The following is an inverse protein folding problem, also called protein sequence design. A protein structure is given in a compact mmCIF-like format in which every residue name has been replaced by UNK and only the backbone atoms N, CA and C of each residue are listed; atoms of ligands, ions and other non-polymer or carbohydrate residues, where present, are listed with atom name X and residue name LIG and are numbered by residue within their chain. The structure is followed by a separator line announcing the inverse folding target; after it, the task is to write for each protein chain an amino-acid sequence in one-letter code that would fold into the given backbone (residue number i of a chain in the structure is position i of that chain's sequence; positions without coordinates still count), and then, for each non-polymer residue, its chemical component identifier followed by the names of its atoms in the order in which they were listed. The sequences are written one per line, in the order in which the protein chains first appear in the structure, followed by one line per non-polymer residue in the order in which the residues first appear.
data_IF_346729244033
#
_entry.id   IF_346729244033
#
_cell.length_a   1.000
_cell.length_b   1.000
_cell.length_c   1.000
_cell.angle_alpha   90.00
_cell.angle_beta   90.00
_cell.angle_gamma   90.00
#
_symmetry.space_group_name_H-M   'P 1'
#
loop_
_entity.id
_entity.type
_entity.pdbx_description
1 polymer ?
#
# COMPACT_ATOMS: atom_id res chain seq x y z
N UNK A 1 8.85 4.16 -22.24
CA UNK A 1 8.53 3.77 -20.80
C UNK A 1 8.96 5.02 -19.52
N UNK A 2 10.13 4.96 -19.27
CA UNK A 2 11.28 6.00 -18.85
C UNK A 2 10.42 7.41 -18.57
N UNK A 3 9.65 8.26 -20.00
CA UNK A 3 8.98 9.51 -20.14
C UNK A 3 7.42 9.51 -19.25
N UNK A 4 7.11 7.74 -19.42
CA UNK A 4 5.51 7.76 -18.63
C UNK A 4 5.61 7.85 -17.57
N UNK A 5 6.44 7.46 -17.21
CA UNK A 5 6.65 7.96 -15.32
C UNK A 5 7.21 9.35 -14.80
N UNK A 6 8.23 9.61 -15.41
CA UNK A 6 8.17 11.18 -14.93
C UNK A 6 6.72 11.80 -15.03
N UNK A 7 5.85 12.06 -16.26
CA UNK A 7 5.16 12.51 -16.27
C UNK A 7 4.09 12.20 -15.16
N UNK A 8 3.86 11.05 -14.67
CA UNK A 8 2.76 10.55 -13.48
C UNK A 8 3.64 10.90 -12.32
N UNK A 9 5.03 11.07 -12.07
CA UNK A 9 5.42 11.88 -11.43
C UNK A 9 5.40 13.20 -10.78
N UNK A 10 5.85 13.61 -12.01
CA UNK A 10 5.36 15.25 -12.27
C UNK A 10 4.06 15.73 -11.71
N UNK A 11 3.01 15.18 -12.69
CA UNK A 11 1.76 15.43 -12.09
C UNK A 11 1.12 15.62 -10.36
N UNK A 12 1.61 13.94 -10.04
CA UNK A 12 1.82 14.38 -8.49
C UNK A 12 2.41 15.38 -7.57
N UNK A 13 3.22 15.60 -8.19
CA UNK A 13 3.75 16.91 -7.31
C UNK A 13 3.07 18.14 -7.80
N UNK A 14 2.32 18.52 -8.78
CA UNK A 14 1.83 19.71 -8.97
C UNK A 14 0.30 19.97 -8.23
N UNK A 15 -0.54 18.74 -8.06
CA UNK A 15 -1.09 18.75 -7.20
C UNK A 15 -0.65 19.26 -5.68
N UNK A 16 0.14 19.06 -5.52
CA UNK A 16 0.61 19.53 -3.71
C UNK A 16 1.04 20.97 -3.32
N UNK A 17 0.69 21.89 -4.31
CA UNK A 17 1.19 23.07 -4.08
C UNK A 17 -0.22 24.35 -3.78
N UNK A 18 -1.77 23.87 -3.99
CA UNK A 18 -2.52 24.12 -3.19
C UNK A 18 -2.59 24.07 -2.10
N UNK A 19 -2.16 24.83 -1.05
CA UNK A 19 -1.80 25.17 0.11
C UNK A 19 -3.22 25.81 0.70
N UNK A 20 -4.48 24.77 1.11
CA UNK A 20 -5.47 25.08 1.95
C UNK A 20 -4.93 24.93 3.15
N UNK A 21 -4.54 25.52 4.37
CA UNK A 21 -4.95 24.65 5.64
C UNK A 21 -5.89 23.81 5.81
N UNK A 22 -6.31 22.44 5.34
CA UNK A 22 -7.35 21.55 5.75
C UNK A 22 -6.90 20.79 6.86
N UNK A 23 -6.89 21.04 7.64
CA UNK A 23 -6.57 19.85 8.99
C UNK A 23 -6.72 18.61 8.37
N UNK A 24 -5.61 17.51 7.92
CA UNK A 24 -5.92 16.36 7.77
C UNK A 24 -6.78 15.88 8.84
N UNK A 25 -7.52 15.05 7.94
CA UNK A 25 -8.87 14.66 8.79
C UNK A 25 -8.58 13.11 8.63
N UNK A 26 -7.47 12.00 9.23
CA UNK A 26 -7.28 11.20 9.06
C UNK A 26 -8.78 9.77 9.18
N UNK A 27 -9.09 9.58 8.04
CA UNK A 27 -10.18 8.79 7.85
C UNK A 27 -10.18 7.61 9.21
N UNK A 28 -11.06 6.69 9.50
CA UNK A 28 -11.36 5.66 10.02
C UNK A 28 -10.74 4.39 9.64
N UNK A 29 -11.39 3.99 8.58
CA UNK A 29 -11.45 3.02 8.05
C UNK A 29 -11.30 3.32 6.21
N UNK A 30 -10.74 2.66 5.47
CA UNK A 30 -11.17 2.86 3.76
C UNK A 30 -11.16 0.80 3.14
N UNK A 31 -11.80 1.35 2.77
CA UNK A 31 -12.16 -0.01 1.70
C UNK A 31 -12.05 0.01 0.39
N UNK A 32 -11.32 -0.55 -0.53
CA UNK A 32 -11.60 -0.48 -1.82
C UNK A 32 -10.90 -1.74 -2.34
N UNK A 33 -9.67 -0.94 -3.39
CA UNK A 33 -8.75 -2.17 -4.48
C UNK A 33 -7.16 -1.81 -4.01
N UNK A 34 -6.77 -2.92 -4.04
CA UNK A 34 -5.42 -2.67 -3.83
C UNK A 34 -4.52 -3.35 -5.36
N UNK A 35 -3.56 -3.27 -5.19
CA UNK A 35 -2.57 -3.78 -6.29
C UNK A 35 -1.18 -3.74 -5.73
N UNK A 36 -0.61 -5.03 -6.21
CA UNK A 36 0.95 -5.46 -5.80
C UNK A 36 1.49 -5.60 -7.31
N UNK A 37 2.33 -4.95 -7.43
CA UNK A 37 2.97 -4.58 -8.50
C UNK A 37 4.72 -4.98 -9.04
N UNK A 38 5.17 -5.38 -9.69
CA UNK A 38 7.06 -5.28 -9.95
C UNK A 38 7.42 -6.58 -10.53
N UNK A 39 8.29 -6.83 -9.82
CA UNK A 39 9.14 -8.35 -10.53
C UNK A 39 7.79 -9.60 -9.82
N UNK A 40 7.43 -10.42 -11.28
CA UNK A 40 6.59 -11.49 -11.45
C UNK A 40 4.83 -10.79 -11.67
N UNK A 41 4.16 -11.64 -11.29
CA UNK A 41 3.05 -11.02 -11.43
C UNK A 41 2.09 -10.01 -10.99
N UNK A 42 1.24 -9.41 -11.66
CA UNK A 42 0.32 -8.09 -11.25
C UNK A 42 -1.03 -8.98 -10.51
N UNK A 43 -1.36 -8.50 -9.46
CA UNK A 43 -2.15 -8.97 -8.42
C UNK A 43 -2.92 -8.08 -7.66
N UNK A 44 -4.27 -8.17 -8.39
CA UNK A 44 -5.18 -7.17 -8.10
C UNK A 44 -6.17 -7.30 -6.75
N UNK A 45 -7.04 -6.95 -5.67
CA UNK A 45 -8.10 -7.31 -5.30
C UNK A 45 -8.03 -6.73 -4.13
N UNK A 46 -9.37 -6.67 -3.48
CA UNK A 46 -10.22 -6.16 -2.55
C UNK A 46 -8.79 -5.80 -1.21
N UNK A 47 -9.18 -4.65 -0.55
CA UNK A 47 -8.09 -3.72 0.57
C UNK A 47 -8.88 -2.95 1.69
N UNK A 48 -8.83 -3.14 2.63
CA UNK A 48 -8.90 -2.90 4.04
C UNK A 48 -7.98 -2.44 4.68
N UNK A 49 -8.18 -0.73 5.25
CA UNK A 49 -7.33 0.00 6.42
C UNK A 49 -8.12 0.00 7.25
N UNK A 50 -7.82 0.46 8.69
CA UNK A 50 -8.38 0.65 9.54
C UNK A 50 -7.19 1.23 10.69
N UNK A 51 -7.81 2.71 10.98
CA UNK A 51 -6.76 3.41 11.74
C UNK A 51 -7.66 2.93 12.82
N UNK A 52 -6.76 2.16 14.03
CA UNK A 52 -6.86 1.94 15.76
C UNK A 52 -6.64 3.12 16.25
N UNK A 53 -5.73 4.30 16.11
CA UNK A 53 -5.20 4.67 16.36
C UNK A 53 -4.70 6.22 15.53
N UNK A 54 -4.00 7.37 16.02
CA UNK A 54 -3.84 8.53 14.93
C UNK A 54 -2.87 7.95 14.73
N UNK A 55 -1.95 7.17 14.99
CA UNK A 55 -0.74 6.60 14.29
C UNK A 55 -0.87 5.30 13.96
N UNK A 56 -1.36 4.02 14.56
CA UNK A 56 -1.62 3.17 14.45
C UNK A 56 -2.41 2.41 13.39
N UNK A 57 -2.50 1.88 12.14
CA UNK A 57 -3.16 1.47 11.37
C UNK A 57 -3.11 -0.46 11.36
N UNK A 58 -4.25 -0.96 11.12
CA UNK A 58 -3.87 -2.58 10.47
C UNK A 58 -4.64 -2.29 8.54
N UNK A 59 -4.10 -2.72 7.26
CA UNK A 59 -4.60 -3.14 6.45
C UNK A 59 -4.36 -4.49 6.51
N UNK A 60 -5.71 -5.38 5.80
CA UNK A 60 -5.49 -6.64 5.29
C UNK A 60 -6.22 -6.76 3.73
N UNK A 61 -5.33 -7.50 2.58
CA UNK A 61 -5.57 -7.52 1.29
C UNK A 61 -5.87 -8.99 0.76
N UNK A 62 -6.80 -9.23 0.05
CA UNK A 62 -6.52 -10.27 -0.56
C UNK A 62 -6.55 -9.87 -2.18
N UNK A 63 -5.52 -10.64 -2.88
CA UNK A 63 -4.66 -10.30 -4.03
C UNK A 63 -4.48 -11.45 -5.01
N UNK A 64 -5.13 -11.28 -6.31
CA UNK A 64 -6.09 -12.39 -7.37
C UNK A 64 -4.59 -11.78 -8.43
N UNK A 65 -4.05 -12.72 -8.87
CA UNK A 65 -3.45 -12.55 -10.21
C UNK A 65 -2.42 -13.57 -10.58
N UNK A 66 -1.63 -14.02 -12.23
CA UNK A 66 -1.12 -15.09 -12.22
C UNK A 66 -1.06 -16.29 -11.56
N UNK A 67 -2.47 -16.87 -11.57
CA UNK A 67 -2.52 -18.25 -11.37
C UNK A 67 -2.41 -18.51 -9.33
N UNK A 68 -2.21 -17.09 -9.08
CA UNK A 68 -2.27 -17.51 -7.60
C UNK A 68 -2.86 -16.27 -6.90
N UNK A 69 -3.31 -16.96 -5.60
CA UNK A 69 -4.01 -15.60 -4.75
C UNK A 69 -3.39 -15.51 -3.58
N UNK A 70 -2.94 -13.98 -3.27
CA UNK A 70 -2.35 -13.41 -2.02
C UNK A 70 -3.06 -13.17 -1.01
N UNK A 71 -2.94 -13.74 0.10
CA UNK A 71 -3.69 -12.93 1.54
C UNK A 71 -2.45 -12.77 2.31
N UNK A 72 -2.78 -11.16 2.98
CA UNK A 72 -2.30 -10.59 3.87
C UNK A 72 -2.62 -9.54 4.43
N UNK A 73 -1.57 -9.34 5.47
CA UNK A 73 -2.04 -8.29 6.98
C UNK A 73 -0.74 -7.74 7.69
N UNK A 74 -0.88 -6.45 7.12
CA UNK A 74 -0.15 -5.63 8.14
C UNK A 74 -0.46 -4.54 8.82
N UNK A 75 0.43 -4.26 9.88
CA UNK A 75 0.93 -3.48 11.03
C UNK A 75 1.28 -2.17 10.25
N UNK A 76 0.97 -1.20 10.27
CA UNK A 76 1.30 0.38 10.00
C UNK A 76 1.44 1.43 10.90
N UNK A 77 2.39 2.08 10.97
CA UNK A 77 2.80 3.15 11.67
C UNK A 77 2.69 4.54 10.62
N UNK A 78 2.17 5.46 11.31
CA UNK A 78 1.69 6.58 10.54
C UNK A 78 2.28 7.70 10.78
N UNK A 79 2.50 8.71 9.99
CA UNK A 79 3.15 10.08 10.74
C UNK A 79 2.94 11.23 9.41
N UNK A 80 1.50 12.16 9.87
CA UNK A 80 1.60 12.89 8.81
C UNK A 80 2.88 14.09 8.17
N UNK A 81 2.75 14.23 7.05
CA UNK A 81 4.08 15.04 6.72
C UNK A 81 3.40 16.32 6.69
N UNK A 82 4.78 17.32 7.64
CA UNK A 82 4.21 18.52 7.92
C UNK A 82 4.64 19.55 6.58
N UNK A 83 3.31 20.19 6.07
CA UNK A 83 3.10 21.26 4.73
C UNK A 83 2.45 20.15 3.72
N UNK A 84 2.01 18.98 3.78
CA UNK A 84 1.77 18.41 2.85
C UNK A 84 0.02 18.15 3.26
N UNK A 85 -0.94 18.68 3.10
CA UNK A 85 -2.33 18.41 4.19
C UNK A 85 -2.80 17.03 3.56
N UNK A 86 -3.43 16.00 4.29
CA UNK A 86 -3.69 14.90 3.92
C UNK A 86 -2.63 13.81 3.43
N UNK A 87 -1.67 13.93 3.26
CA UNK A 87 -0.56 13.37 3.15
C UNK A 87 0.15 12.52 4.45
N UNK A 88 0.04 11.34 4.59
CA UNK A 88 1.07 11.01 5.62
C UNK A 88 1.59 9.62 4.85
N UNK A 89 3.10 9.47 5.35
CA UNK A 89 3.68 8.66 5.49
C UNK A 89 3.37 7.66 6.41
N UNK A 90 4.24 6.06 5.81
CA UNK A 90 3.68 5.38 6.83
C UNK A 90 4.95 4.29 6.43
N UNK A 91 5.03 3.58 7.80
CA UNK A 91 6.00 2.43 8.11
C UNK A 91 5.30 1.03 8.32
N UNK A 92 5.77 -0.04 8.06
CA UNK A 92 4.87 -0.80 9.09
C UNK A 92 5.73 -2.78 8.20
N UNK A 93 4.74 -3.62 8.39
CA UNK A 93 4.71 -4.92 7.36
C UNK A 93 3.77 -5.80 8.45
N UNK A 94 3.97 -7.19 7.60
CA UNK A 94 3.57 -8.00 8.34
C UNK A 94 3.52 -9.29 7.39
N UNK A 95 2.84 -10.66 7.72
CA UNK A 95 2.25 -12.20 6.90
C UNK A 95 1.89 -11.58 5.74
N UNK A 96 2.21 -12.74 5.22
CA UNK A 96 1.66 -12.98 3.11
C UNK A 96 1.72 -14.26 3.04
N UNK A 97 0.66 -14.73 2.59
CA UNK A 97 0.67 -16.26 1.93
C UNK A 97 0.06 -16.24 0.52
N UNK A 98 1.21 -16.54 0.25
CA UNK A 98 0.84 -16.82 -1.35
C UNK A 98 -0.08 -17.93 -1.39
N UNK A 99 -1.09 -18.57 -2.14
CA UNK A 99 -1.58 -19.88 -2.80
C UNK A 99 -1.35 -19.98 -4.51
N UNK A 100 -0.86 -20.86 -4.76
CA UNK A 100 -1.12 -21.38 -6.02
C UNK A 100 -1.60 -23.04 -6.47
N UNK A 101 -1.57 -23.61 -7.46
CA UNK A 101 -1.38 -24.85 -7.86
C UNK A 101 -0.82 -25.62 -7.16
N UNK A 102 -0.94 -26.36 -6.67
CA UNK A 102 0.00 -27.28 -5.92
C UNK A 102 1.10 -26.91 -4.55
N UNK A 103 0.73 -25.88 -4.33
CA UNK A 103 1.43 -25.25 -2.87
C UNK A 103 0.89 -23.76 -2.43
N UNK A 104 2.02 -23.74 -1.41
CA UNK A 104 1.61 -22.31 -1.02
C UNK A 104 2.84 -21.56 -0.29
N UNK A 105 3.03 -20.48 -0.29
CA UNK A 105 4.27 -19.86 0.54
C UNK A 105 4.51 -18.72 1.38
N UNK A 106 5.32 -18.98 2.31
CA UNK A 106 4.88 -17.91 3.49
C UNK A 106 6.26 -16.78 3.26
N UNK A 107 5.86 -15.29 3.39
CA UNK A 107 6.47 -14.21 3.48
C UNK A 107 6.02 -13.11 4.50
N UNK A 108 7.14 -12.64 5.13
CA UNK A 108 7.42 -11.74 5.80
C UNK A 108 7.49 -10.14 5.05
N UNK A 109 6.76 -9.31 4.84
CA UNK A 109 6.52 -8.27 4.21
C UNK A 109 6.42 -7.07 4.80
N UNK A 110 7.90 -5.98 4.93
CA UNK A 110 8.26 -4.91 5.47
C UNK A 110 7.51 -4.08 4.39
N UNK A 111 7.15 -2.78 4.43
CA UNK A 111 6.58 -2.22 3.78
C UNK A 111 6.75 -0.57 4.11
N UNK A 112 6.74 0.43 3.15
CA UNK A 112 7.20 1.83 3.37
C UNK A 112 6.41 2.68 2.21
N UNK A 113 5.47 3.59 2.58
CA UNK A 113 5.25 4.17 1.43
C UNK A 113 4.16 5.72 2.36
N UNK A 114 3.58 6.18 1.00
CA UNK A 114 2.81 7.17 1.24
C UNK A 114 1.54 7.13 1.16
N UNK A 115 0.34 7.56 2.25
CA UNK A 115 -1.17 7.42 1.62
C UNK A 115 -1.93 9.08 1.97
N UNK A 116 -2.03 9.51 0.80
CA UNK A 116 -2.87 10.51 0.90
C UNK A 116 -4.14 10.60 0.52
N UNK A 117 -5.15 11.27 1.81
CA UNK A 117 -6.28 11.46 1.76
C UNK A 117 -6.63 12.66 0.88
N UNK A 118 -7.80 12.45 -0.07
CA UNK A 118 -8.19 13.69 -0.80
C UNK A 118 -9.24 14.41 0.18
N UNK A 119 -8.79 15.85 -0.15
CA UNK A 119 -9.79 16.80 1.41
C UNK A 119 -11.07 16.96 0.62
N UNK A 120 -11.44 16.71 -0.17
CA UNK A 120 -12.72 17.17 -1.36
C UNK A 120 -13.62 16.05 -1.50
N UNK A 121 -12.90 14.83 -0.93
CA UNK A 121 -13.44 13.12 -1.47
C UNK A 121 -13.14 12.57 -0.36
N UNK A 122 -14.42 11.40 -0.71
CA UNK A 122 -14.27 10.45 0.71
C UNK A 122 -12.99 9.10 0.00
N UNK A 123 -12.53 9.76 -0.67
CA UNK A 123 -10.83 8.84 -1.10
C UNK A 123 -9.93 8.95 -0.30
N UNK A 124 -8.93 7.95 -0.78
CA UNK A 124 -8.06 8.01 -0.41
C UNK A 124 -6.84 7.16 -1.78
N UNK A 125 -5.39 7.37 -1.77
CA UNK A 125 -4.46 6.82 -2.31
C UNK A 125 -3.13 6.51 -1.71
N UNK A 126 -3.07 5.13 -2.25
CA UNK A 126 -1.52 4.64 -0.98
C UNK A 126 -0.76 4.24 -2.36
N UNK A 127 0.75 4.46 -2.30
CA UNK A 127 1.78 4.06 -2.69
C UNK A 127 3.05 3.58 -2.23
N UNK A 128 3.25 1.96 -2.04
CA UNK A 128 4.65 1.73 -0.76
C UNK A 128 4.91 1.09 -1.66
N UNK A 129 6.25 1.17 -1.27
CA UNK A 129 7.15 -0.33 -1.86
C UNK A 129 7.24 -1.46 -0.75
N UNK A 130 7.31 -2.64 -0.88
CA UNK A 130 6.87 -3.79 -0.32
C UNK A 130 7.60 -5.08 -0.36
N UNK A 131 9.04 -5.19 -0.08
CA UNK A 131 9.89 -6.45 -0.47
C UNK A 131 9.05 -7.59 0.06
N UNK A 132 9.47 -8.58 -0.20
CA UNK A 132 8.71 -9.82 0.08
C UNK A 132 10.36 -11.00 0.55
N UNK A 133 10.40 -11.28 2.03
CA UNK A 133 11.26 -12.39 2.39
C UNK A 133 10.12 -13.55 2.75
N UNK A 134 10.59 -14.66 1.57
CA UNK A 134 10.06 -16.16 1.83
C UNK A 134 10.74 -16.55 3.23
N UNK A 135 10.01 -17.03 3.50
CA UNK A 135 10.27 -17.55 4.94
C UNK A 135 9.89 -19.39 4.87
N UNK A 136 10.91 -19.90 4.30
CA UNK A 136 11.23 -21.54 3.81
C UNK A 136 12.23 -22.16 4.72
N UNK A 137 12.24 -23.90 4.05
CA UNK A 137 13.21 -23.84 4.99
C UNK A 137 15.04 -24.43 4.67
N UNK A 138 15.70 -23.95 3.93
CA UNK A 138 16.64 -23.82 2.74
C UNK A 138 16.90 -22.07 2.16
N UNK A 139 16.29 -21.81 1.55
CA UNK A 139 16.62 -20.19 1.06
C UNK A 139 15.77 -19.14 1.58
N UNK A 140 16.27 -18.56 2.28
CA UNK A 140 15.76 -16.72 2.38
C UNK A 140 15.94 -15.87 0.85
N UNK A 141 14.88 -16.14 0.10
CA UNK A 141 14.99 -15.42 -1.36
C UNK A 141 14.45 -13.96 -0.70
N UNK A 142 15.02 -12.90 -1.37
CA UNK A 142 14.41 -11.18 -0.85
C UNK A 142 13.79 -11.21 -2.27
N UNK A 143 12.95 -10.80 -2.47
CA UNK A 143 12.61 -10.07 -3.38
C UNK A 143 12.03 -8.11 -3.51
N UNK A 144 12.77 -7.80 -3.71
CA UNK A 144 12.95 -5.85 -3.42
C UNK A 144 11.87 -5.32 -4.49
N UNK A 145 12.03 -5.73 -5.57
CA UNK A 145 10.84 -5.16 -6.78
C UNK A 145 9.63 -5.30 -6.77
N UNK A 146 8.98 -5.32 -5.37
CA UNK A 146 7.67 -5.29 -5.07
C UNK A 146 7.08 -3.56 -5.18
N UNK A 147 6.31 -3.24 -5.57
CA UNK A 147 5.62 -1.97 -4.61
C UNK A 147 3.79 -2.16 -4.58
N UNK A 148 3.19 -1.77 -4.12
CA UNK A 148 1.72 -1.60 -4.03
C UNK A 148 1.15 -0.15 -3.95
N UNK A 149 -0.11 -0.35 -4.77
CA UNK A 149 -1.38 0.62 -4.93
C UNK A 149 -2.06 0.33 -4.23
N UNK A 150 -2.53 1.44 -3.29
CA UNK A 150 -4.22 0.87 -2.87
C UNK A 150 -4.98 2.55 -3.20
N UNK A 151 -6.18 1.99 -3.92
CA UNK A 151 -7.23 3.29 -4.38
C UNK A 151 -8.44 2.89 -3.12
N UNK A 152 -8.76 3.57 -2.24
CA UNK A 152 -9.71 3.31 -1.27
C UNK A 152 -10.99 4.63 -1.04
N UNK A 153 -12.24 3.97 -0.77
CA UNK A 153 -13.40 4.93 -0.36
C UNK A 153 -13.11 4.78 1.21
N UNK A 154 -13.17 6.27 1.50
CA UNK A 154 -12.56 6.25 3.20
C UNK A 154 -14.06 7.07 4.03
N UNK A 155 -14.37 6.26 5.42
CA UNK A 155 -15.36 6.66 6.15
C UNK A 155 -14.83 7.49 7.58
#
# INVERSE_FOLDING_TARGET
MKKLFLTLFGCAALFALTTTEVKAQNYKTGVGLGLDFGDGATLVGPSLRHHFSRKGAVQAEVLFGGNSTIVQAFLQYNTPIKGAAGLDFYAGGGPSIQLYDGGSSFYIVPMAGLDYKFSGAPLALALDWRPRLYVGSNDSDFNAGRFGLGFRYTF
#
